data_IF_848125325345
#
_entry.id   IF_848125325345
#
_cell.length_a   1.000
_cell.length_b   1.000
_cell.length_c   1.000
_cell.angle_alpha   90.00
_cell.angle_beta   90.00
_cell.angle_gamma   90.00
#
_symmetry.space_group_name_H-M   'P 1'
#
loop_
_entity.id
_entity.type
_entity.pdbx_description
1 polymer ?
#
# COMPACT_ATOMS: atom_id res chain seq x y z
N UNK A 1 32.64 9.52 53.77
CA UNK A 1 32.02 8.53 53.92
C UNK A 1 30.55 8.60 54.51
N UNK A 2 29.42 8.13 53.65
CA UNK A 2 29.41 6.72 52.89
C UNK A 2 28.04 6.84 51.62
N UNK A 3 28.85 6.66 50.58
CA UNK A 3 28.52 5.27 49.80
C UNK A 3 27.63 4.91 50.20
N UNK A 4 26.53 4.71 48.93
CA UNK A 4 25.33 4.08 48.78
C UNK A 4 24.65 3.92 46.94
N UNK A 5 25.30 4.20 45.77
CA UNK A 5 25.44 2.63 45.44
C UNK A 5 23.94 2.46 45.09
N UNK A 6 23.05 2.75 43.81
CA UNK A 6 21.59 2.55 43.73
C UNK A 6 22.34 2.03 42.10
N UNK A 7 22.40 0.37 42.34
CA UNK A 7 22.63 -0.21 41.10
C UNK A 7 21.08 -0.57 40.11
N UNK A 8 21.40 0.88 38.91
CA UNK A 8 20.03 0.52 38.13
C UNK A 8 20.66 -0.13 37.29
N UNK A 9 19.96 -1.71 37.17
CA UNK A 9 19.67 -2.62 36.39
C UNK A 9 19.34 -2.01 34.91
N UNK A 10 20.17 -1.75 34.08
CA UNK A 10 19.48 -1.31 33.04
C UNK A 10 19.48 -2.81 32.70
N UNK A 11 18.42 -3.07 32.25
CA UNK A 11 18.04 -4.27 31.38
C UNK A 11 18.10 -4.00 30.14
N UNK A 12 19.22 -4.75 28.66
CA UNK A 12 19.14 -4.87 27.52
C UNK A 12 17.18 -5.42 27.46
N UNK A 13 16.58 -4.21 26.85
CA UNK A 13 15.21 -4.71 25.88
C UNK A 13 15.99 -5.25 24.65
N UNK A 14 16.81 -6.93 24.44
CA UNK A 14 16.65 -7.69 23.75
C UNK A 14 15.42 -7.83 23.04
N UNK A 15 15.06 -7.77 21.92
CA UNK A 15 13.96 -7.95 20.84
C UNK A 15 14.28 -9.26 21.18
N UNK A 16 13.17 -9.73 22.01
CA UNK A 16 12.90 -11.16 22.03
C UNK A 16 12.52 -11.19 20.27
N UNK A 17 12.89 -11.90 19.79
CA UNK A 17 12.79 -12.36 18.26
C UNK A 17 12.82 -13.55 18.54
N UNK A 18 11.09 -13.93 18.94
CA UNK A 18 10.26 -15.64 18.78
C UNK A 18 10.33 -15.22 17.69
N UNK A 19 11.41 -16.71 17.46
CA UNK A 19 11.19 -17.24 16.02
C UNK A 19 9.94 -17.93 15.74
N UNK A 20 9.20 -17.77 15.99
CA UNK A 20 7.85 -18.31 15.43
C UNK A 20 7.80 -19.04 13.93
N UNK A 21 8.56 -19.89 13.82
CA UNK A 21 8.56 -20.27 12.43
C UNK A 21 7.06 -20.42 12.34
N UNK A 22 6.80 -20.41 11.06
CA UNK A 22 5.03 -20.55 10.55
C UNK A 22 4.67 -22.11 10.39
N UNK A 23 4.41 -22.33 11.39
CA UNK A 23 3.59 -23.75 11.70
C UNK A 23 3.32 -24.13 10.11
N UNK A 24 3.78 -25.21 9.32
CA UNK A 24 3.07 -25.55 8.46
C UNK A 24 1.56 -25.61 8.58
N UNK A 25 0.59 -25.40 6.71
CA UNK A 25 -0.24 -25.48 7.08
C UNK A 25 -0.58 -27.14 7.48
N UNK A 26 -2.23 -27.01 8.42
CA UNK A 26 -2.62 -28.32 8.55
C UNK A 26 -3.07 -28.80 7.42
N UNK A 27 -2.48 -30.07 6.84
CA UNK A 27 -3.20 -30.95 5.89
C UNK A 27 -4.78 -31.06 6.10
N UNK A 28 -5.07 -30.70 4.55
CA UNK A 28 -6.23 -30.73 4.65
C UNK A 28 -6.87 -32.56 4.20
N UNK A 29 -8.16 -32.61 4.56
CA UNK A 29 -8.91 -34.44 4.11
C UNK A 29 -8.03 -34.90 3.14
N UNK A 30 -7.87 -36.45 2.87
CA UNK A 30 -7.52 -37.16 2.08
C UNK A 30 -8.34 -37.13 0.62
N UNK A 31 -7.72 -37.71 -0.18
CA UNK A 31 -8.76 -37.89 -1.23
C UNK A 31 -9.52 -38.69 -1.01
N UNK A 32 -9.53 -39.90 -0.57
CA UNK A 32 -10.99 -40.63 -0.15
C UNK A 32 -12.02 -39.82 0.38
N UNK A 33 -12.03 -38.61 1.57
CA UNK A 33 -12.93 -37.89 1.77
C UNK A 33 -13.55 -37.29 0.91
N UNK A 34 -12.77 -36.89 -0.36
CA UNK A 34 -13.43 -36.37 -1.20
C UNK A 34 -14.30 -37.03 -2.25
N UNK A 35 -14.17 -38.38 -2.69
CA UNK A 35 -14.02 -39.41 -3.57
C UNK A 35 -15.28 -39.74 -2.60
N UNK A 36 -15.79 -40.21 -1.18
CA UNK A 36 -16.94 -40.30 -0.92
C UNK A 36 -17.98 -39.43 -1.05
N UNK A 37 -17.30 -38.13 -0.57
CA UNK A 37 -18.40 -37.06 -0.72
C UNK A 37 -18.54 -36.34 -2.28
N UNK A 38 -18.15 -36.95 -3.13
CA UNK A 38 -18.60 -36.80 -4.72
C UNK A 38 -19.65 -38.00 -4.87
N UNK A 39 -19.46 -39.28 -4.54
CA UNK A 39 -19.97 -40.18 -4.34
C UNK A 39 -21.59 -40.23 -4.31
N UNK A 40 -21.57 -39.69 -2.89
CA UNK A 40 -22.65 -39.30 -2.13
C UNK A 40 -23.66 -38.30 -2.67
N UNK A 41 -22.65 -37.42 -3.00
CA UNK A 41 -23.53 -36.16 -3.72
C UNK A 41 -24.49 -36.49 -4.95
N UNK A 42 -23.43 -37.19 -5.76
CA UNK A 42 -23.61 -37.75 -7.07
C UNK A 42 -25.02 -38.80 -6.90
N UNK A 43 -25.03 -39.43 -6.03
CA UNK A 43 -26.25 -40.53 -6.02
C UNK A 43 -27.53 -39.85 -5.18
N UNK A 44 -27.65 -38.45 -4.55
CA UNK A 44 -28.25 -37.63 -3.98
C UNK A 44 -28.89 -37.09 -5.31
N UNK A 45 -27.99 -36.53 -6.14
CA UNK A 45 -28.65 -34.90 -6.84
C UNK A 45 -27.97 -35.89 -8.76
N UNK A 46 -27.67 -36.73 -8.82
CA UNK A 46 -27.35 -37.23 -10.21
C UNK A 46 -26.30 -36.65 -10.58
N UNK A 47 -25.76 -37.44 -11.55
CA UNK A 47 -24.62 -37.61 -12.56
C UNK A 47 -24.22 -36.49 -13.78
N UNK A 48 -25.49 -35.47 -13.66
CA UNK A 48 -25.34 -34.41 -14.13
C UNK A 48 -24.20 -33.28 -13.44
N UNK A 49 -24.32 -33.63 -11.68
CA UNK A 49 -23.86 -32.58 -11.01
C UNK A 49 -21.96 -32.65 -10.52
N UNK A 50 -21.92 -34.01 -11.16
CA UNK A 50 -20.92 -35.18 -10.34
C UNK A 50 -19.69 -34.03 -11.06
N UNK A 51 -19.13 -33.32 -11.69
CA UNK A 51 -17.83 -32.84 -12.21
C UNK A 51 -17.96 -31.53 -11.00
N UNK A 52 -19.03 -30.74 -10.92
CA UNK A 52 -19.14 -29.53 -9.96
C UNK A 52 -19.08 -29.81 -8.28
N UNK A 53 -20.19 -30.72 -7.62
CA UNK A 53 -19.26 -31.71 -6.76
C UNK A 53 -18.12 -32.16 -6.48
N UNK A 54 -17.43 -32.57 -7.64
CA UNK A 54 -16.01 -32.92 -7.83
C UNK A 54 -15.42 -31.82 -7.38
N UNK A 55 -15.53 -30.78 -8.22
CA UNK A 55 -14.55 -29.46 -7.64
C UNK A 55 -15.01 -28.92 -6.31
N UNK A 56 -16.15 -28.42 -5.92
CA UNK A 56 -16.69 -27.87 -4.63
C UNK A 56 -15.52 -28.77 -3.45
N UNK A 57 -16.00 -30.03 -3.72
CA UNK A 57 -15.59 -31.33 -2.64
C UNK A 57 -14.48 -31.21 -2.23
N UNK A 58 -13.33 -30.66 -3.04
CA UNK A 58 -11.77 -30.91 -3.45
C UNK A 58 -11.31 -29.32 -2.87
N UNK A 59 -12.23 -28.39 -3.67
CA UNK A 59 -11.51 -27.06 -2.95
C UNK A 59 -11.96 -27.14 -1.64
N UNK A 60 -13.13 -27.50 -0.90
CA UNK A 60 -13.38 -27.43 0.64
C UNK A 60 -12.43 -28.25 1.72
N UNK A 61 -11.97 -29.65 0.79
CA UNK A 61 -11.45 -30.56 1.78
C UNK A 61 -9.68 -29.96 1.71
N UNK A 62 -8.95 -29.88 0.29
CA UNK A 62 -8.00 -28.90 0.40
C UNK A 62 -7.80 -27.69 1.70
N UNK A 63 -9.63 -27.46 2.58
CA UNK A 63 -8.70 -26.00 2.89
C UNK A 63 -9.51 -26.80 4.48
N UNK A 64 -10.39 -27.32 4.45
CA UNK A 64 -10.59 -28.33 5.77
C UNK A 64 -9.80 -28.67 7.00
N UNK A 65 -9.54 -28.32 8.01
CA UNK A 65 -8.18 -28.24 8.94
C UNK A 65 -9.16 -29.39 9.94
N UNK A 66 -8.37 -29.67 10.95
CA UNK A 66 -9.16 -30.61 12.13
C UNK A 66 -9.63 -29.87 13.10
N UNK A 67 -9.99 -28.24 13.16
CA UNK A 67 -10.92 -26.94 14.10
C UNK A 67 -12.40 -27.73 13.07
N UNK A 68 -11.85 -28.03 12.11
CA UNK A 68 -13.56 -28.02 11.24
C UNK A 68 -14.20 -29.29 11.57
N UNK A 69 -13.92 -30.50 12.34
CA UNK A 69 -14.62 -31.40 12.22
C UNK A 69 -13.93 -32.63 11.34
N UNK A 70 -14.08 -33.63 11.83
CA UNK A 70 -13.39 -35.24 11.40
C UNK A 70 -14.35 -35.42 10.22
N UNK A 71 -13.87 -36.09 8.79
CA UNK A 71 -14.26 -36.70 7.71
C UNK A 71 -15.61 -36.81 7.96
N UNK A 72 -16.52 -37.80 8.68
CA UNK A 72 -17.94 -37.55 9.06
C UNK A 72 -18.66 -36.31 8.83
N UNK A 73 -18.01 -35.27 9.43
CA UNK A 73 -18.42 -33.50 9.60
C UNK A 73 -18.43 -33.30 8.44
N UNK A 74 -17.29 -32.94 7.72
CA UNK A 74 -16.95 -32.94 6.06
C UNK A 74 -18.30 -33.84 4.90
N UNK A 75 -18.19 -34.68 5.23
CA UNK A 75 -18.91 -35.32 4.58
C UNK A 75 -20.82 -34.67 4.55
N UNK A 76 -20.84 -34.98 5.75
CA UNK A 76 -22.64 -34.48 6.46
C UNK A 76 -22.92 -32.37 5.98
N UNK A 77 -21.61 -31.77 5.78
CA UNK A 77 -21.85 -30.17 5.36
C UNK A 77 -21.79 -30.21 3.84
N UNK A 78 -20.94 -31.32 3.11
CA UNK A 78 -21.17 -31.27 1.88
C UNK A 78 -22.64 -31.73 1.37
N UNK A 79 -23.26 -32.67 1.89
CA UNK A 79 -24.46 -32.76 1.66
C UNK A 79 -25.40 -32.00 1.90
N UNK A 80 -25.34 -31.04 3.29
CA UNK A 80 -26.13 -30.53 3.62
C UNK A 80 -26.30 -28.91 2.61
N UNK A 81 -25.12 -28.50 1.77
CA UNK A 81 -25.05 -27.38 1.84
C UNK A 81 -24.55 -27.06 -0.17
N UNK A 82 -24.38 -28.27 -0.63
CA UNK A 82 -24.82 -28.49 -2.19
C UNK A 82 -25.88 -28.32 -2.87
N UNK A 83 -25.70 -26.99 -3.24
CA UNK A 83 -27.14 -26.32 -4.25
C UNK A 83 -26.85 -27.04 -5.41
N UNK A 84 -28.19 -27.46 -5.77
CA UNK A 84 -28.45 -27.64 -6.95
C UNK A 84 -29.06 -27.25 -7.93
N UNK A 85 -30.36 -26.00 -8.04
CA UNK A 85 -31.02 -24.91 -9.09
C UNK A 85 -29.84 -23.95 -9.16
N UNK A 86 -30.23 -23.53 -10.12
CA UNK A 86 -29.46 -22.43 -10.83
C UNK A 86 -30.19 -21.27 -10.09
N UNK A 87 -31.48 -20.81 -9.62
CA UNK A 87 -32.18 -19.51 -9.20
C UNK A 87 -31.39 -20.34 -7.60
N UNK A 88 -31.20 -20.81 -6.76
CA UNK A 88 -30.59 -20.98 -5.50
C UNK A 88 -29.03 -20.76 -5.44
N UNK A 89 -28.29 -21.13 -6.93
CA UNK A 89 -26.98 -20.49 -7.07
C UNK A 89 -26.92 -18.76 -6.66
N UNK A 90 -27.86 -18.51 -7.80
CA UNK A 90 -28.07 -16.97 -8.14
C UNK A 90 -28.23 -16.26 -6.90
N UNK A 91 -29.52 -16.78 -6.27
CA UNK A 91 -29.88 -16.12 -4.78
C UNK A 91 -28.59 -15.96 -4.13
N UNK A 92 -28.08 -17.41 -3.62
CA UNK A 92 -26.49 -17.41 -2.85
C UNK A 92 -24.99 -16.40 -3.13
N UNK A 93 -25.65 -16.45 -4.47
CA UNK A 93 -24.19 -15.62 -4.48
C UNK A 93 -24.17 -13.95 -4.79
N UNK A 94 -25.89 -13.24 -5.09
CA UNK A 94 -26.09 -12.73 -4.52
C UNK A 94 -25.93 -11.98 -3.19
N UNK A 95 -26.33 -12.82 -2.24
CA UNK A 95 -26.50 -12.71 -0.86
C UNK A 95 -25.31 -12.61 -0.68
N UNK A 96 -24.09 -13.46 -0.48
CA UNK A 96 -22.77 -13.81 -0.79
C UNK A 96 -22.04 -11.96 -0.75
N UNK A 97 -22.56 -11.56 -1.87
CA UNK A 97 -21.82 -10.18 -2.73
C UNK A 97 -22.18 -9.09 -1.91
N UNK A 98 -23.60 -9.26 -1.24
CA UNK A 98 -23.95 -8.01 -1.04
C UNK A 98 -23.63 -7.64 0.80
N UNK A 99 -23.46 -9.14 1.84
CA UNK A 99 -22.97 -9.19 2.51
C UNK A 99 -21.62 -9.46 2.87
N UNK A 100 -20.72 -9.41 1.86
CA UNK A 100 -19.28 -9.36 1.94
C UNK A 100 -19.06 -7.82 1.51
N UNK A 101 -19.86 -7.43 0.90
CA UNK A 101 -19.48 -5.88 0.48
C UNK A 101 -19.50 -4.74 1.81
N UNK A 102 -21.04 -5.02 2.87
CA UNK A 102 -21.18 -4.76 3.92
C UNK A 102 -20.39 -4.81 4.75
N UNK A 103 -19.39 -6.15 5.01
CA UNK A 103 -18.66 -6.96 5.93
C UNK A 103 -17.09 -6.06 5.68
N UNK A 104 -16.72 -5.96 4.19
CA UNK A 104 -15.28 -5.03 3.76
C UNK A 104 -15.51 -3.31 4.17
N UNK A 105 -16.80 -3.37 3.60
CA UNK A 105 -17.00 -1.74 3.78
C UNK A 105 -17.19 -0.80 5.49
N UNK A 106 -17.16 -1.62 5.92
CA UNK A 106 -17.58 -1.43 7.87
C UNK A 106 -16.03 -1.45 8.54
N UNK A 107 -15.64 -2.67 8.01
CA UNK A 107 -14.15 -2.53 8.08
C UNK A 107 -13.26 -1.42 7.88
N UNK A 108 -13.35 -1.26 6.46
CA UNK A 108 -12.30 -0.27 6.11
C UNK A 108 -13.16 1.46 6.71
N UNK A 109 -13.96 1.24 6.78
CA UNK A 109 -15.08 2.87 7.91
C UNK A 109 -14.02 2.79 9.30
N UNK A 110 -14.18 1.74 9.63
CA UNK A 110 -13.62 1.67 10.99
C UNK A 110 -11.93 1.56 10.82
N UNK A 111 -11.13 1.34 10.34
CA UNK A 111 -10.12 1.16 9.75
C UNK A 111 -9.36 2.99 9.36
N UNK A 112 -10.62 3.68 8.71
CA UNK A 112 -10.22 4.79 8.11
C UNK A 112 -10.17 5.75 10.08
N UNK A 113 -11.34 5.03 10.86
CA UNK A 113 -11.25 6.20 11.83
C UNK A 113 -9.83 5.97 12.88
N UNK A 114 -9.42 4.80 12.49
CA UNK A 114 -8.35 4.47 13.51
C UNK A 114 -7.01 4.65 12.75
N UNK A 115 -7.22 5.51 11.75
CA UNK A 115 -6.27 6.08 10.84
C UNK A 115 -5.93 7.39 11.07
N UNK A 116 -6.96 7.99 11.42
CA UNK A 116 -7.62 9.44 11.16
C UNK A 116 -6.84 10.62 11.75
N UNK A 117 -5.76 10.59 13.12
CA UNK A 117 -4.63 11.43 13.35
C UNK A 117 -3.57 10.77 13.10
N UNK A 118 -3.15 9.73 12.41
CA UNK A 118 -1.81 9.05 11.71
C UNK A 118 -1.70 9.94 9.99
N UNK A 119 -3.22 9.95 9.55
CA UNK A 119 -3.17 10.03 7.92
C UNK A 119 -3.57 11.47 8.00
N UNK A 120 -4.65 11.97 8.85
CA UNK A 120 -4.70 13.60 8.74
C UNK A 120 -4.06 14.76 9.80
N UNK A 121 -4.16 15.71 9.13
CA UNK A 121 -4.21 16.72 9.74
C UNK A 121 -5.23 17.30 11.11
N UNK A 122 -5.41 16.87 12.19
CA UNK A 122 -6.70 16.62 12.91
C UNK A 122 -5.72 17.54 14.43
N UNK A 123 -4.54 17.30 14.36
CA UNK A 123 -4.00 17.42 15.70
C UNK A 123 -2.57 17.14 16.15
N UNK A 124 -2.16 16.74 17.32
CA UNK A 124 -0.90 16.34 17.54
C UNK A 124 -1.09 14.19 17.49
N UNK A 125 -0.65 13.50 17.18
CA UNK A 125 -0.59 11.91 17.25
C UNK A 125 -0.26 11.81 19.07
N UNK A 126 -0.99 10.93 19.28
CA UNK A 126 -1.08 10.86 21.01
C UNK A 126 -0.53 9.24 20.49
N UNK A 127 -0.08 9.02 22.14
CA UNK A 127 0.57 7.90 22.26
C UNK A 127 -0.79 6.12 22.42
N UNK A 128 -2.06 6.99 22.06
CA UNK A 128 -2.64 5.24 21.89
C UNK A 128 -3.49 5.63 20.70
N UNK A 129 -3.20 6.73 19.93
CA UNK A 129 -3.25 6.36 18.32
C UNK A 129 -2.79 5.68 17.56
N UNK A 130 -1.09 5.37 18.19
CA UNK A 130 -0.40 4.33 17.77
C UNK A 130 -0.69 3.07 18.34
N UNK A 131 -1.24 2.90 19.72
CA UNK A 131 -1.86 1.63 19.88
C UNK A 131 -3.45 1.36 19.20
N UNK A 132 -4.14 2.00 18.62
CA UNK A 132 -5.45 1.94 17.97
C UNK A 132 -5.01 1.32 16.26
N UNK A 133 -4.32 1.78 16.08
CA UNK A 133 -3.67 1.68 14.46
C UNK A 133 -3.23 0.20 14.37
N UNK A 134 -2.69 -0.34 15.66
CA UNK A 134 -2.12 -1.97 15.41
C UNK A 134 -3.20 -2.69 15.27
N UNK A 135 -4.42 -2.57 15.52
CA UNK A 135 -5.62 -2.75 16.04
C UNK A 135 -6.41 -3.44 14.53
N UNK A 136 -5.82 -3.90 13.56
CA UNK A 136 -6.44 -4.73 12.11
C UNK A 136 -7.77 -5.33 12.27
N UNK A 137 -9.06 -5.13 11.78
CA UNK A 137 -10.16 -5.87 12.45
C UNK A 137 -9.97 -6.92 11.24
N UNK A 138 -9.87 -6.32 10.08
CA UNK A 138 -9.79 -7.20 8.52
C UNK A 138 -8.94 -8.58 9.06
N UNK A 139 -8.40 -8.49 9.59
CA UNK A 139 -7.24 -9.76 9.59
C UNK A 139 -8.28 -11.09 10.18
N UNK A 140 -8.99 -10.86 10.85
CA UNK A 140 -10.29 -11.79 11.41
C UNK A 140 -10.82 -11.90 10.51
N UNK A 141 -11.74 -11.60 9.33
CA UNK A 141 -12.54 -11.71 8.52
C UNK A 141 -12.72 -13.04 7.72
N UNK A 142 -11.71 -13.20 7.31
CA UNK A 142 -11.51 -14.63 6.44
C UNK A 142 -11.53 -15.65 7.32
N UNK A 143 -10.93 -15.68 8.91
CA UNK A 143 -10.63 -16.85 9.50
C UNK A 143 -12.18 -16.94 10.05
N UNK A 144 -13.07 -16.03 10.49
CA UNK A 144 -14.11 -15.90 10.94
C UNK A 144 -15.43 -16.77 9.96
N UNK A 145 -14.91 -16.44 8.61
CA UNK A 145 -15.69 -16.83 7.51
C UNK A 145 -15.72 -18.36 7.59
N UNK A 146 -14.28 -18.57 7.62
CA UNK A 146 -14.00 -20.54 7.73
C UNK A 146 -14.39 -20.90 8.87
N UNK A 147 -14.71 -20.04 10.37
CA UNK A 147 -14.48 -20.67 11.11
C UNK A 147 -16.43 -20.88 10.95
N UNK A 148 -16.92 -20.41 10.88
CA UNK A 148 -18.34 -19.91 10.82
C UNK A 148 -18.76 -20.90 9.21
N UNK A 149 -18.27 -21.43 8.64
CA UNK A 149 -18.40 -22.28 7.23
C UNK A 149 -19.15 -21.91 6.08
N UNK A 150 -18.96 -20.46 6.08
CA UNK A 150 -19.70 -19.19 4.95
C UNK A 150 -18.46 -19.61 3.54
N UNK A 151 -17.46 -19.70 4.23
CA UNK A 151 -16.46 -19.94 3.10
C UNK A 151 -16.59 -20.88 2.75
N UNK A 152 -16.42 -22.21 2.98
CA UNK A 152 -16.46 -23.62 2.89
C UNK A 152 -17.90 -23.71 1.85
N UNK A 153 -19.27 -22.79 2.38
CA UNK A 153 -20.18 -23.25 1.57
C UNK A 153 -19.93 -22.65 0.05
N UNK A 154 -19.28 -21.01 0.21
CA UNK A 154 -18.51 -20.80 -1.37
C UNK A 154 -18.14 -21.40 -2.22
N UNK A 155 -16.81 -22.06 -1.49
CA UNK A 155 -15.87 -23.48 -2.09
C UNK A 155 -16.55 -24.66 -2.28
N UNK A 156 -17.70 -24.82 -2.13
CA UNK A 156 -18.74 -26.01 -2.57
C UNK A 156 -19.20 -25.84 -3.74
N UNK A 157 -19.59 -24.32 -3.44
CA UNK A 157 -20.56 -23.98 -4.78
C UNK A 157 -20.20 -23.61 -6.09
N UNK A 158 -19.00 -23.20 -5.60
CA UNK A 158 -18.67 -22.08 -6.68
C UNK A 158 -17.05 -22.40 -7.59
N UNK A 159 -16.85 -22.60 -8.16
CA UNK A 159 -15.20 -22.74 -8.69
C UNK A 159 -14.26 -21.23 -8.42
N UNK A 160 -13.28 -21.22 -8.00
CA UNK A 160 -12.17 -20.62 -7.38
C UNK A 160 -11.31 -20.89 -8.80
N UNK A 161 -10.98 -19.96 -9.74
CA UNK A 161 -10.56 -19.80 -11.06
C UNK A 161 -9.61 -19.22 -10.28
N UNK A 162 -8.08 -19.80 -11.51
CA UNK A 162 -6.85 -19.25 -11.80
C UNK A 162 -6.72 -18.56 -12.39
N UNK A 163 -5.65 -17.34 -12.70
CA UNK A 163 -5.14 -17.16 -13.93
C UNK A 163 -5.27 -17.36 -14.90
N UNK A 164 -4.92 -18.71 -15.53
CA UNK A 164 -4.52 -19.36 -16.34
C UNK A 164 -6.37 -19.45 -17.15
N UNK A 165 -7.02 -19.99 -15.73
CA UNK A 165 -8.24 -20.09 -16.46
C UNK A 165 -8.87 -18.69 -16.84
N UNK A 166 -8.82 -18.20 -16.04
CA UNK A 166 -9.62 -16.22 -16.39
C UNK A 166 -8.72 -15.65 -17.66
N UNK A 167 -7.66 -15.91 -18.43
CA UNK A 167 -6.66 -15.71 -19.56
C UNK A 167 -7.67 -16.39 -20.92
N UNK A 168 -7.66 -17.78 -20.30
CA UNK A 168 -8.18 -18.65 -21.42
C UNK A 168 -9.91 -18.28 -21.90
N UNK A 169 -10.40 -18.65 -20.82
CA UNK A 169 -12.00 -19.01 -20.84
C UNK A 169 -12.72 -17.15 -20.79
N UNK A 170 -12.06 -16.29 -20.07
CA UNK A 170 -12.26 -14.81 -20.13
C UNK A 170 -13.16 -14.01 -20.55
N UNK A 171 -12.75 -14.13 -22.28
CA UNK A 171 -13.13 -13.69 -23.28
C UNK A 171 -14.86 -14.25 -23.68
N UNK A 172 -15.06 -15.32 -22.99
CA UNK A 172 -16.57 -15.83 -23.10
C UNK A 172 -17.16 -16.24 -22.24
N UNK A 173 -16.99 -15.58 -20.87
CA UNK A 173 -17.45 -15.49 -20.38
C UNK A 173 -18.68 -14.33 -19.87
N UNK A 174 -20.01 -14.43 -19.57
CA UNK A 174 -21.17 -13.64 -19.37
C UNK A 174 -19.94 -12.77 -17.90
N UNK A 175 -20.73 -11.89 -17.76
CA UNK A 175 -20.76 -10.60 -16.46
C UNK A 175 -20.94 -11.47 -15.17
N UNK A 176 -22.19 -12.15 -15.04
CA UNK A 176 -22.06 -12.62 -14.28
C UNK A 176 -21.33 -14.23 -13.74
N UNK A 177 -20.78 -14.90 -15.09
CA UNK A 177 -19.80 -15.83 -14.26
C UNK A 177 -18.34 -14.79 -13.99
N UNK A 178 -18.21 -13.50 -14.20
CA UNK A 178 -17.07 -12.89 -13.87
C UNK A 178 -17.39 -12.60 -12.77
N UNK A 179 -18.45 -11.89 -12.52
CA UNK A 179 -18.98 -11.22 -11.02
C UNK A 179 -18.85 -12.56 -9.94
N UNK A 180 -19.38 -13.96 -10.30
CA UNK A 180 -18.82 -15.26 -9.15
C UNK A 180 -17.42 -15.48 -9.29
N UNK A 181 -16.79 -15.38 -10.20
CA UNK A 181 -15.35 -15.94 -10.31
C UNK A 181 -14.61 -14.69 -9.42
N UNK A 182 -14.54 -13.68 -9.53
CA UNK A 182 -14.51 -12.03 -8.56
C UNK A 182 -14.56 -12.60 -7.20
N UNK A 183 -15.74 -12.77 -6.93
CA UNK A 183 -16.36 -13.00 -5.84
C UNK A 183 -15.76 -14.55 -4.59
N UNK A 184 -15.40 -15.25 -5.50
CA UNK A 184 -14.63 -16.05 -4.57
C UNK A 184 -13.28 -16.30 -4.61
N UNK A 185 -12.34 -15.51 -5.63
CA UNK A 185 -11.28 -14.99 -5.53
C UNK A 185 -10.40 -15.19 -3.75
N UNK A 186 -11.17 -14.00 -2.79
CA UNK A 186 -10.83 -13.91 -1.67
C UNK A 186 -10.73 -15.57 -0.84
N UNK A 187 -11.35 -17.12 -1.28
CA UNK A 187 -11.48 -18.17 -0.53
C UNK A 187 -10.25 -18.95 -0.99
N UNK A 188 -9.91 -18.57 -2.02
CA UNK A 188 -8.80 -19.49 -2.32
C UNK A 188 -7.48 -19.54 -1.43
N UNK A 189 -7.24 -18.93 -0.47
CA UNK A 189 -6.43 -18.90 0.55
C UNK A 189 -6.92 -19.18 1.34
N UNK A 190 -6.64 -19.66 2.92
CA UNK A 190 -6.97 -19.40 4.55
C UNK A 190 -5.53 -19.45 4.87
N UNK A 191 -5.17 -18.14 4.59
CA UNK A 191 -4.17 -17.65 5.96
C UNK A 191 -4.45 -17.09 7.68
N UNK A 192 -4.03 -18.23 8.48
CA UNK A 192 -4.35 -17.58 9.58
C UNK A 192 -4.39 -16.04 9.75
N UNK A 193 -4.85 -15.56 10.64
CA UNK A 193 -5.31 -14.08 11.29
C UNK A 193 -3.92 -13.85 11.88
N UNK A 194 -3.15 -14.67 12.61
CA UNK A 194 -2.04 -14.27 13.43
C UNK A 194 -0.88 -13.94 12.00
N UNK A 195 -0.86 -14.85 10.73
CA UNK A 195 0.16 -14.23 9.90
C UNK A 195 -0.85 -13.02 9.36
N UNK A 196 -1.69 -13.09 9.07
CA UNK A 196 -2.04 -11.63 8.62
C UNK A 196 -1.64 -10.62 9.68
N UNK A 197 -2.07 -10.40 10.53
CA UNK A 197 -2.02 -9.52 11.62
C UNK A 197 -0.26 -9.15 12.05
N UNK A 198 0.42 -10.18 11.77
CA UNK A 198 2.30 -9.23 11.25
C UNK A 198 2.26 -8.85 10.33
N UNK A 199 1.86 -9.65 8.99
CA UNK A 199 1.50 -8.66 8.26
C UNK A 199 1.36 -6.73 7.92
N UNK A 200 0.11 -6.86 8.66
CA UNK A 200 0.03 -5.49 9.05
C UNK A 200 0.41 -4.90 9.77
N UNK A 201 0.90 -5.21 11.07
CA UNK A 201 1.94 -4.61 11.89
C UNK A 201 3.30 -4.28 11.19
N UNK A 202 4.00 -5.21 10.52
CA UNK A 202 5.31 -4.89 9.84
C UNK A 202 5.09 -3.78 8.74
N UNK A 203 3.67 -3.89 8.33
CA UNK A 203 3.85 -2.60 6.86
C UNK A 203 3.46 -1.23 7.67
N UNK A 204 2.64 -1.12 8.59
CA UNK A 204 2.55 -0.50 9.04
C UNK A 204 3.77 0.45 10.14
N UNK A 205 4.54 -0.69 10.76
CA UNK A 205 5.47 0.31 10.82
C UNK A 205 6.51 0.96 10.00
N UNK A 206 6.38 0.16 8.85
CA UNK A 206 7.21 0.52 7.49
C UNK A 206 6.90 1.88 6.84
N UNK A 207 5.90 1.81 6.86
CA UNK A 207 4.84 3.46 6.96
C UNK A 207 4.73 4.69 7.52
N UNK A 208 4.97 4.46 8.96
CA UNK A 208 5.19 5.03 9.91
C UNK A 208 6.63 5.39 9.86
N UNK A 209 7.62 4.85 9.67
CA UNK A 209 9.59 4.72 9.48
C UNK A 209 9.10 5.83 8.19
N UNK A 210 9.05 5.39 7.23
CA UNK A 210 9.23 6.48 5.76
C UNK A 210 8.12 8.30 5.92
N UNK A 211 6.79 7.94 6.81
CA UNK A 211 6.11 8.94 6.56
C UNK A 211 6.66 10.23 7.62
N UNK A 212 7.44 9.69 8.95
CA UNK A 212 8.20 10.17 9.53
C UNK A 212 9.10 10.71 9.42
N UNK A 213 9.98 10.53 8.17
CA UNK A 213 11.09 10.11 7.98
C UNK A 213 11.46 12.10 6.92
N UNK A 214 11.67 13.09 7.39
CA UNK A 214 11.70 14.17 6.70
C UNK A 214 13.27 15.05 6.93
N UNK A 215 13.25 15.63 5.92
CA UNK A 215 14.60 16.45 5.40
C UNK A 215 14.59 17.52 5.80
N UNK A 216 15.14 18.57 6.81
CA UNK A 216 15.12 20.08 6.99
C UNK A 216 15.90 20.71 5.78
N UNK A 217 15.07 21.05 4.53
CA UNK A 217 15.63 21.09 3.11
C UNK A 217 16.46 22.68 3.74
N UNK A 218 15.78 23.18 4.49
CA UNK A 218 16.36 24.83 4.87
C UNK A 218 17.51 24.76 5.59
N UNK A 219 18.24 23.21 6.27
CA UNK A 219 19.28 23.00 7.20
C UNK A 219 20.51 22.54 6.17
N UNK A 220 20.49 22.27 5.07
CA UNK A 220 21.45 21.93 4.00
C UNK A 220 22.32 22.92 3.75
N UNK A 221 23.88 22.83 4.07
CA UNK A 221 24.62 23.83 3.75
C UNK A 221 25.21 23.15 2.66
N UNK A 222 26.13 24.40 1.75
CA UNK A 222 27.29 23.81 1.17
C UNK A 222 28.53 23.95 1.15
N UNK A 223 29.59 23.23 0.65
CA UNK A 223 30.89 23.37 0.94
C UNK A 223 31.32 24.78 1.42
N UNK A 224 30.90 25.86 0.74
CA UNK A 224 31.33 27.04 0.88
C UNK A 224 30.28 27.90 2.40
N UNK A 225 28.85 27.13 2.95
CA UNK A 225 28.35 27.34 4.09
C UNK A 225 26.98 28.39 3.42
N UNK A 226 26.93 27.80 1.99
CA UNK A 226 25.63 28.72 1.65
C UNK A 226 24.62 27.79 1.74
N UNK A 227 22.94 28.17 2.48
CA UNK A 227 21.96 27.72 2.39
C UNK A 227 21.32 27.93 1.00
N UNK A 228 21.23 26.83 0.47
CA UNK A 228 20.51 27.43 -1.16
C UNK A 228 19.02 27.31 -1.03
N UNK A 229 18.22 26.12 0.00
CA UNK A 229 16.63 25.79 0.25
C UNK A 229 16.13 27.22 1.04
N UNK A 230 14.72 27.57 0.49
CA UNK A 230 14.41 28.35 1.25
C UNK A 230 14.13 28.18 3.26
N UNK A 231 14.08 29.25 3.84
CA UNK A 231 13.88 28.60 5.00
C UNK A 231 12.19 27.94 5.80
N UNK A 232 12.07 27.03 6.25
CA UNK A 232 11.03 26.28 6.79
C UNK A 232 10.93 25.26 5.65
N UNK A 233 11.60 24.99 4.53
CA UNK A 233 11.45 23.66 3.33
C UNK A 233 11.73 22.38 4.24
N UNK A 234 10.45 22.23 4.86
CA UNK A 234 10.54 20.61 5.00
C UNK A 234 9.47 19.44 4.53
N UNK A 235 10.82 18.50 4.23
CA UNK A 235 10.17 17.46 2.99
C UNK A 235 10.47 15.76 3.15
N UNK A 236 9.35 15.72 2.97
CA UNK A 236 9.57 13.68 3.41
C UNK A 236 10.54 13.34 1.91
N UNK A 237 11.21 12.14 3.14
CA UNK A 237 12.32 11.86 1.84
C UNK A 237 11.85 11.02 0.84
N UNK A 238 10.72 10.60 0.58
CA UNK A 238 10.01 9.41 -0.22
C UNK A 238 10.16 9.89 -1.39
N UNK A 239 9.64 11.19 -1.33
CA UNK A 239 8.93 12.05 -2.62
C UNK A 239 9.23 13.13 -2.60
N UNK A 240 8.79 13.93 -1.25
CA UNK A 240 9.47 15.44 -1.24
C UNK A 240 10.70 15.76 -2.19
N UNK A 241 11.67 14.93 -1.50
CA UNK A 241 13.06 15.04 -2.30
C UNK A 241 13.36 14.83 -3.98
N UNK A 242 12.09 14.14 -4.23
CA UNK A 242 11.91 14.05 -5.67
C UNK A 242 11.73 14.87 -6.53
N UNK A 243 10.52 15.37 -5.89
CA UNK A 243 9.48 16.26 -6.43
C UNK A 243 10.33 17.58 -6.50
N UNK A 244 10.72 18.28 -5.47
CA UNK A 244 11.70 19.24 -5.79
C UNK A 244 13.10 19.11 -6.27
N UNK A 245 13.62 17.92 -6.15
CA UNK A 245 14.55 17.81 -7.08
C UNK A 245 14.00 18.43 -9.05
N UNK A 246 12.87 17.31 -9.47
CA UNK A 246 12.54 17.92 -10.48
C UNK A 246 11.86 19.30 -10.48
N UNK A 247 11.25 19.93 -9.69
CA UNK A 247 11.25 21.20 -9.86
C UNK A 247 12.64 22.35 -10.37
N UNK A 248 13.35 22.20 -9.85
CA UNK A 248 14.77 22.48 -10.36
C UNK A 248 15.12 23.00 -11.78
N UNK A 249 14.97 21.43 -12.97
CA UNK A 249 15.00 22.33 -14.26
C UNK A 249 14.76 23.34 -14.88
N UNK A 250 13.66 23.98 -14.26
CA UNK A 250 13.27 25.65 -15.06
C UNK A 250 14.20 26.33 -14.09
N UNK A 251 15.05 26.31 -13.06
CA UNK A 251 15.87 27.01 -12.46
C UNK A 251 16.88 26.92 -12.92
N UNK A 252 17.81 27.85 -13.68
CA UNK A 252 19.14 28.28 -14.58
C UNK A 252 20.13 27.80 -13.43
N UNK A 253 20.25 27.89 -12.07
CA UNK A 253 21.00 27.52 -11.12
C UNK A 253 20.50 26.19 -10.23
N UNK A 254 19.37 26.14 -10.61
CA UNK A 254 19.15 24.96 -9.99
C UNK A 254 19.61 23.73 -10.02
N UNK A 255 21.06 23.30 -11.06
CA UNK A 255 22.02 21.86 -10.94
C UNK A 255 22.32 21.61 -9.42
N UNK A 256 23.14 22.91 -9.27
CA UNK A 256 23.66 22.91 -7.74
C UNK A 256 22.85 22.26 -7.20
N UNK A 257 21.55 22.70 -6.47
CA UNK A 257 20.07 22.64 -5.78
C UNK A 257 19.94 20.91 -6.27
N UNK A 258 19.67 20.78 -7.03
CA UNK A 258 19.53 19.42 -7.98
C UNK A 258 20.54 18.14 -7.31
N UNK A 259 22.18 18.47 -7.46
CA UNK A 259 23.18 17.51 -7.08
C UNK A 259 23.23 17.56 -5.12
N UNK A 260 22.97 18.21 -4.63
CA UNK A 260 22.47 18.49 -3.06
C UNK A 260 21.60 17.30 -3.12
N UNK A 261 20.31 17.82 -3.25
CA UNK A 261 19.17 16.85 -2.69
C UNK A 261 19.72 15.59 -3.30
N UNK A 262 20.43 15.23 -4.44
CA UNK A 262 20.99 13.88 -4.83
C UNK A 262 21.74 12.84 -3.85
N UNK A 263 23.01 13.80 -3.59
CA UNK A 263 23.85 13.64 -2.31
C UNK A 263 23.03 13.36 -0.70
N UNK A 264 21.46 14.15 -0.42
CA UNK A 264 21.20 13.64 0.73
C UNK A 264 20.25 12.00 0.45
N UNK A 265 19.93 12.14 -1.18
CA UNK A 265 19.20 10.90 -1.27
C UNK A 265 20.66 9.69 -1.44
N UNK A 266 21.21 9.76 -1.79
CA UNK A 266 22.08 8.80 -1.62
C UNK A 266 22.54 8.45 -0.24
N UNK A 267 22.89 9.34 0.73
CA UNK A 267 23.23 9.09 2.18
C UNK A 267 22.18 7.97 2.63
N UNK A 268 20.90 8.73 2.33
CA UNK A 268 19.62 7.70 3.06
C UNK A 268 19.77 6.27 2.64
N UNK A 269 20.01 6.39 1.20
CA UNK A 269 19.96 4.90 0.59
C UNK A 269 21.42 3.80 1.10
N UNK A 270 22.68 4.62 1.39
CA UNK A 270 23.68 4.28 2.43
C UNK A 270 23.66 3.50 3.09
N UNK A 271 22.62 4.36 3.94
CA UNK A 271 22.63 4.60 5.51
C UNK A 271 23.60 5.04 6.08
N UNK A 272 24.34 6.17 5.41
CA UNK A 272 25.79 7.41 6.07
C UNK A 272 25.22 8.16 6.07
N UNK A 273 23.52 8.47 6.21
CA UNK A 273 23.00 10.14 6.99
C UNK A 273 22.85 9.98 8.56
N UNK A 274 23.70 10.93 8.90
CA UNK A 274 23.76 10.82 10.46
C UNK A 274 22.47 11.07 11.17
N UNK A 275 21.89 9.77 11.98
CA UNK A 275 21.02 10.04 12.72
C UNK A 275 20.21 11.36 12.96
N UNK A 276 21.34 12.13 13.78
CA UNK A 276 20.42 13.59 14.69
C UNK A 276 20.19 14.82 13.22
N UNK A 277 20.65 14.28 12.36
CA UNK A 277 19.70 15.45 11.30
C UNK A 277 18.24 15.31 10.16
N UNK A 278 17.95 13.84 10.59
CA UNK A 278 16.57 13.62 9.93
C UNK A 278 15.54 14.08 11.44
N UNK A 279 15.04 15.17 10.29
CA UNK A 279 13.92 16.27 10.93
C UNK A 279 14.17 17.21 12.27
N UNK A 280 15.71 17.84 11.67
CA UNK A 280 15.68 18.47 13.10
C UNK A 280 15.99 19.83 12.67
N UNK A 281 15.47 21.09 13.34
CA UNK A 281 15.82 22.31 12.87
C UNK A 281 17.07 23.07 13.33
N UNK A 282 18.03 22.54 14.32
CA UNK A 282 18.87 22.64 15.06
C UNK A 282 20.56 22.34 14.61
N UNK A 283 20.20 21.56 13.70
CA UNK A 283 21.50 21.23 12.96
C UNK A 283 21.69 21.52 11.64
N UNK A 284 22.85 22.42 10.80
CA UNK A 284 23.26 21.99 9.63
C UNK A 284 23.70 21.06 9.24
N UNK A 285 23.90 20.62 8.21
CA UNK A 285 24.12 19.38 7.49
C UNK A 285 25.23 19.48 5.87
N UNK A 286 26.37 19.21 5.79
CA UNK A 286 26.40 19.13 4.71
C UNK A 286 26.37 17.68 3.81
N UNK A 287 25.82 17.19 3.29
CA UNK A 287 25.51 15.68 2.63
C UNK A 287 26.91 15.27 2.02
N UNK A 288 27.32 16.44 1.04
CA UNK A 288 28.57 16.05 0.53
C UNK A 288 29.37 15.44 1.38
N UNK A 289 30.17 16.45 2.05
CA UNK A 289 30.96 16.24 3.50
C UNK A 289 30.80 15.49 4.41
N UNK A 290 29.35 15.44 4.34
CA UNK A 290 28.38 14.48 5.65
C UNK A 290 28.88 14.70 7.02
N UNK A 291 29.33 16.87 6.76
CA UNK A 291 29.45 16.95 8.39
C UNK A 291 28.36 17.78 9.11
N UNK A 292 28.35 17.59 10.36
CA UNK A 292 26.79 18.14 11.07
C UNK A 292 27.69 19.67 11.82
N UNK A 293 26.68 20.68 11.92
CA UNK A 293 27.24 21.86 12.75
C UNK A 293 26.26 22.18 13.27
N UNK A 294 26.09 22.55 14.94
CA UNK A 294 24.67 23.62 15.42
C UNK A 294 24.73 24.34 14.95
N UNK A 295 23.12 25.26 14.43
CA UNK A 295 22.69 25.83 13.58
C UNK A 295 23.25 27.38 14.40
N UNK A 296 23.20 27.27 15.84
CA UNK A 296 23.51 28.56 16.53
C UNK A 296 25.04 29.18 16.31
N UNK A 297 25.81 28.18 15.50
CA UNK A 297 27.63 28.21 15.41
C UNK A 297 28.30 26.97 16.62
N UNK A 298 29.42 26.88 16.10
CA UNK A 298 30.24 26.02 16.91
C UNK A 298 31.14 25.33 16.24
N UNK A 299 31.67 24.21 17.04
CA UNK A 299 32.70 22.81 16.34
C UNK A 299 31.36 21.90 15.63
N UNK A 300 32.51 21.21 14.37
CA UNK A 300 30.92 20.35 14.53
C UNK A 300 30.94 19.18 15.29
N UNK A 301 29.61 18.55 15.12
CA UNK A 301 28.94 17.33 15.84
C UNK A 301 29.33 16.28 15.47
N UNK A 302 30.07 15.12 16.09
CA UNK A 302 30.09 13.98 15.89
C UNK A 302 28.63 12.99 15.97
N UNK A 303 28.38 13.22 15.00
CA UNK A 303 26.87 11.93 14.65
C UNK A 303 27.41 11.04 13.83
N UNK A 304 26.72 10.04 14.43
CA UNK A 304 26.57 8.35 14.16
C UNK A 304 25.82 8.33 13.20
N UNK A 305 26.29 7.40 11.83
CA UNK A 305 25.06 7.57 10.72
C UNK A 305 23.60 6.80 11.78
N UNK A 306 22.64 6.94 10.72
CA UNK A 306 21.53 6.09 11.11
C UNK A 306 21.71 4.80 10.67
N UNK A 307 21.54 3.54 11.78
CA UNK A 307 21.91 2.13 11.74
C UNK A 307 20.99 1.60 10.50
N UNK A 308 20.98 0.47 10.46
CA UNK A 308 20.45 -0.21 8.73
C UNK A 308 19.09 -0.24 9.04
N UNK A 309 18.26 0.76 9.52
CA UNK A 309 16.77 0.69 9.49
C UNK A 309 16.16 0.38 8.91
N UNK A 310 16.07 1.41 7.61
CA UNK A 310 15.56 0.72 6.22
C UNK A 310 15.47 -0.29 5.82
N UNK A 311 16.92 -0.80 5.59
CA UNK A 311 16.67 -2.17 5.54
C UNK A 311 16.03 -3.11 6.23
N UNK A 312 15.97 -3.31 7.55
CA UNK A 312 15.62 -4.04 8.92
C UNK A 312 13.73 -4.07 8.48
N UNK A 313 13.52 -2.52 8.24
CA UNK A 313 12.16 -2.38 8.03
C UNK A 313 11.54 -3.58 6.66
N UNK A 314 12.54 -3.36 5.68
CA UNK A 314 11.95 -4.31 4.07
C UNK A 314 12.23 -5.51 4.40
N UNK A 315 13.00 -6.03 5.54
CA UNK A 315 13.45 -7.66 5.86
C UNK A 315 12.45 -7.80 6.61
N UNK A 316 11.52 -7.02 7.88
CA UNK A 316 10.72 -7.13 8.41
C UNK A 316 9.46 -7.21 7.78
N UNK A 317 9.06 -6.64 6.80
CA UNK A 317 8.37 -6.79 5.71
C UNK A 317 7.96 -8.23 4.53
N UNK A 318 9.31 -8.52 4.10
CA UNK A 318 9.18 -9.46 3.77
C UNK A 318 9.37 -10.63 4.33
N UNK A 319 9.22 -10.96 5.71
CA UNK A 319 9.62 -12.17 6.96
C UNK A 319 8.10 -12.01 6.67
N UNK A 320 7.27 -11.29 7.00
CA UNK A 320 5.85 -11.22 7.27
C UNK A 320 5.06 -12.04 6.45
N UNK A 321 5.42 -11.39 4.97
CA UNK A 321 4.67 -11.52 3.92
C UNK A 321 4.88 -13.05 3.36
N UNK A 322 5.94 -12.82 3.51
CA UNK A 322 6.59 -14.91 3.08
C UNK A 322 5.71 -15.89 3.83
N UNK A 323 5.70 -15.55 5.62
CA UNK A 323 4.94 -16.39 6.38
C UNK A 323 3.62 -16.61 5.90
N UNK A 324 3.31 -16.09 5.13
CA UNK A 324 1.34 -16.84 4.35
C UNK A 324 1.59 -17.54 3.48
N UNK A 325 3.36 -17.69 2.54
CA UNK A 325 3.13 -18.54 1.59
C UNK A 325 3.02 -20.13 1.99
N UNK A 326 3.14 -20.60 2.85
CA UNK A 326 2.45 -21.88 2.92
C UNK A 326 0.72 -22.27 3.09
N UNK A 327 0.40 -21.25 2.99
CA UNK A 327 -1.15 -20.87 3.08
C UNK A 327 -1.74 -21.19 1.85
N UNK A 328 -0.85 -20.51 1.07
CA UNK A 328 -1.30 -20.23 -0.81
C UNK A 328 -0.47 -21.55 -1.57
N UNK A 329 -1.11 -22.46 -1.53
CA UNK A 329 -0.58 -23.42 -2.09
C UNK A 329 -0.31 -22.96 -3.63
N UNK A 330 -1.74 -22.53 -4.39
CA UNK A 330 -1.51 -22.42 -5.84
C UNK A 330 -1.00 -21.12 -5.99
N UNK A 331 -0.50 -20.38 -5.44
CA UNK A 331 0.67 -19.04 -5.27
C UNK A 331 1.74 -19.34 -4.36
N UNK A 332 2.23 -20.03 -4.09
CA UNK A 332 3.30 -20.07 -3.12
C UNK A 332 4.35 -19.28 -2.85
N UNK A 333 4.09 -17.93 -3.03
CA UNK A 333 5.19 -16.92 -2.92
C UNK A 333 4.36 -15.85 -3.17
N UNK A 334 4.76 -14.73 -2.29
CA UNK A 334 4.58 -13.70 -2.01
C UNK A 334 4.55 -12.62 -3.85
N UNK A 335 5.13 -12.94 -4.94
CA UNK A 335 5.59 -12.78 -5.90
C UNK A 335 4.52 -12.97 -6.42
N UNK A 336 4.10 -14.76 -6.76
CA UNK A 336 3.52 -15.01 -7.71
C UNK A 336 1.67 -14.52 -7.46
N UNK A 337 1.57 -14.05 -6.08
CA UNK A 337 0.51 -13.83 -5.29
C UNK A 337 0.33 -12.95 -6.24
N UNK A 338 1.25 -11.91 -6.11
CA UNK A 338 1.11 -10.39 -6.82
C UNK A 338 0.88 -10.53 -8.01
N UNK A 339 1.51 -10.84 -8.78
CA UNK A 339 1.08 -11.14 -10.11
C UNK A 339 -0.25 -11.85 -10.53
N UNK A 340 -0.16 -13.15 -10.21
CA UNK A 340 -1.43 -14.12 -10.20
C UNK A 340 -3.06 -13.45 -9.86
N UNK A 341 -3.08 -13.28 -9.06
CA UNK A 341 -4.15 -12.75 -7.87
C UNK A 341 -4.39 -11.58 -7.73
N UNK A 342 -3.42 -10.30 -7.51
CA UNK A 342 -3.43 -8.95 -7.47
C UNK A 342 -3.66 -8.50 -8.47
N UNK A 343 -2.53 -8.41 -9.67
CA UNK A 343 -2.44 -7.59 -11.00
C UNK A 343 -3.82 -8.42 -11.84
N UNK A 344 -3.16 -9.62 -11.70
CA UNK A 344 -3.85 -10.89 -12.85
C UNK A 344 -2.82 -10.72 -14.07
N UNK A 345 -1.50 -10.65 -14.15
CA UNK A 345 -1.17 -10.68 -15.86
C UNK A 345 0.52 -11.75 -15.24
N UNK A 346 0.59 -12.43 -15.90
CA UNK A 346 1.80 -13.58 -15.74
C UNK A 346 3.13 -12.56 -15.66
N UNK A 347 3.91 -13.08 -14.21
CA UNK A 347 4.96 -12.12 -14.17
C UNK A 347 5.70 -12.36 -15.77
N UNK A 348 6.01 -13.57 -16.30
CA UNK A 348 6.52 -13.25 -17.58
C UNK A 348 6.26 -12.11 -18.46
N UNK A 349 5.41 -12.31 -18.72
CA UNK A 349 4.34 -11.05 -19.75
C UNK A 349 4.54 -9.91 -19.00
N UNK A 350 4.67 -9.60 -18.02
CA UNK A 350 4.55 -8.33 -17.30
C UNK A 350 6.30 -7.93 -17.37
N UNK A 351 6.99 -8.81 -17.18
CA UNK A 351 8.76 -8.69 -17.15
C UNK A 351 9.07 -8.15 -18.67
N UNK A 352 8.54 -8.60 -19.99
CA UNK A 352 8.36 -8.87 -21.44
C UNK A 352 8.49 -7.44 -21.47
N UNK A 353 6.49 -6.97 -20.97
CA UNK A 353 6.56 -5.35 -21.60
C UNK A 353 7.54 -4.23 -20.82
N UNK A 354 7.76 -5.01 -19.74
CA UNK A 354 8.66 -3.58 -18.71
C UNK A 354 9.96 -3.94 -19.67
N UNK A 355 10.14 -4.46 -20.03
CA UNK A 355 11.76 -4.69 -20.95
C UNK A 355 11.67 -3.67 -22.39
N UNK A 356 11.00 -4.60 -22.94
CA UNK A 356 10.18 -3.93 -24.21
C UNK A 356 10.03 -2.40 -24.02
N UNK A 357 9.61 -1.68 -23.37
CA UNK A 357 9.59 -0.29 -23.35
C UNK A 357 11.02 0.33 -22.52
N UNK A 358 11.59 -0.61 -21.35
CA UNK A 358 13.05 0.31 -21.75
C UNK A 358 14.32 -0.16 -22.17
N UNK A 359 14.18 -0.70 -23.41
CA UNK A 359 14.76 -1.38 -24.96
C UNK A 359 14.34 -0.56 -25.69
N UNK A 360 13.30 -0.01 -25.54
CA UNK A 360 12.83 0.89 -27.14
C UNK A 360 13.80 2.05 -27.29
N UNK A 361 14.15 1.63 -28.92
CA UNK A 361 15.42 2.87 -29.64
C UNK A 361 14.95 4.19 -28.88
N UNK A 362 13.61 4.34 -28.89
CA UNK A 362 12.98 5.98 -28.29
C UNK A 362 13.31 6.21 -27.80
N UNK A 363 13.96 5.26 -26.30
CA UNK A 363 14.40 5.52 -25.53
C UNK A 363 15.82 6.31 -25.05
N UNK A 364 16.41 5.64 -25.70
CA UNK A 364 18.03 6.61 -26.05
C UNK A 364 17.66 7.95 -26.85
N UNK A 365 16.68 7.96 -28.27
CA UNK A 365 16.75 9.30 -28.86
C UNK A 365 16.03 10.08 -27.43
N UNK A 366 15.29 9.66 -26.29
CA UNK A 366 14.64 10.30 -25.74
C UNK A 366 15.81 11.06 -24.61
N UNK A 367 16.54 9.95 -24.19
CA UNK A 367 18.05 10.29 -23.31
C UNK A 367 19.01 11.52 -24.17
N UNK A 368 19.20 11.21 -25.58
CA UNK A 368 20.03 12.32 -26.51
C UNK A 368 19.39 13.80 -26.70
N UNK A 369 18.10 13.80 -26.80
CA UNK A 369 17.41 15.18 -26.68
C UNK A 369 17.11 15.78 -24.89
N UNK A 370 17.02 15.11 -23.88
CA UNK A 370 17.26 15.67 -22.56
C UNK A 370 18.54 15.98 -22.66
N UNK A 371 19.63 15.07 -22.80
CA UNK A 371 21.09 15.83 -22.50
C UNK A 371 21.19 16.92 -23.44
N UNK A 372 20.73 17.05 -24.59
CA UNK A 372 20.92 18.44 -25.58
C UNK A 372 20.33 19.39 -24.99
N UNK A 373 19.05 19.26 -24.38
CA UNK A 373 18.34 20.65 -23.70
C UNK A 373 18.96 20.73 -22.67
N UNK A 374 19.53 20.27 -21.87
CA UNK A 374 20.25 20.53 -20.22
C UNK A 374 21.40 21.13 -20.47
N UNK A 375 22.11 20.67 -21.65
CA UNK A 375 23.80 21.43 -22.32
C UNK A 375 24.52 21.04 -21.49
N UNK A 376 24.40 19.23 -20.88
CA UNK A 376 25.51 18.59 -19.96
C UNK A 376 25.19 17.35 -20.25
N UNK A 377 25.90 16.59 -20.23
CA UNK A 377 25.90 15.07 -19.82
C UNK A 377 24.60 14.94 -18.92
N UNK A 378 23.89 13.60 -18.52
CA UNK A 378 22.92 13.04 -18.08
C UNK A 378 23.62 12.29 -16.96
N UNK A 379 22.72 12.99 -15.32
CA UNK A 379 23.06 12.57 -14.18
C UNK A 379 22.51 11.61 -14.18
N UNK A 380 22.65 11.02 -12.93
CA UNK A 380 21.09 9.70 -12.53
C UNK A 380 19.70 10.07 -11.80
N UNK A 381 19.46 11.32 -11.71
CA UNK A 381 18.28 12.29 -11.36
C UNK A 381 17.77 12.30 -12.41
N UNK A 382 18.38 12.61 -13.50
CA UNK A 382 17.94 13.03 -14.78
C UNK A 382 16.73 11.64 -15.58
N UNK A 383 16.31 10.83 -14.59
CA UNK A 383 15.29 10.31 -14.86
C UNK A 383 13.68 10.45 -14.40
N UNK A 384 13.89 12.08 -14.04
CA UNK A 384 12.91 12.84 -13.18
C UNK A 384 13.09 13.80 -14.47
N UNK A 385 13.45 14.20 -15.42
CA UNK A 385 13.49 15.26 -16.17
C UNK A 385 12.32 15.92 -16.78
N UNK A 386 11.76 16.95 -16.88
CA UNK A 386 10.20 17.38 -17.11
C UNK A 386 10.46 18.25 -17.84
N UNK A 387 11.50 18.69 -19.00
CA UNK A 387 11.65 19.37 -19.98
C UNK A 387 10.73 18.95 -21.41
N UNK A 388 10.36 17.55 -21.42
CA UNK A 388 9.14 17.28 -21.98
C UNK A 388 7.48 17.17 -21.71
N UNK A 389 7.40 17.91 -20.39
CA UNK A 389 6.33 18.22 -19.99
C UNK A 389 6.06 19.90 -20.38
N UNK A 390 5.07 20.30 -21.26
CA UNK A 390 4.65 22.16 -21.29
C UNK A 390 5.52 23.14 -20.34
N UNK A 391 6.29 23.62 -20.78
CA UNK A 391 7.01 24.48 -20.10
C UNK A 391 5.76 25.52 -19.23
N UNK A 392 5.32 25.00 -17.93
CA UNK A 392 4.79 26.38 -17.45
C UNK A 392 5.27 27.62 -17.31
N UNK A 393 4.06 28.34 -17.83
CA UNK A 393 4.26 29.99 -17.39
C UNK A 393 4.68 30.50 -16.47
N UNK A 394 4.09 29.53 -15.27
CA UNK A 394 4.26 30.43 -14.17
C UNK A 394 5.03 29.84 -13.47
N UNK A 395 5.67 29.78 -12.46
CA UNK A 395 6.68 29.69 -11.36
C UNK A 395 6.26 29.07 -10.32
N UNK A 396 6.81 28.34 -9.28
CA UNK A 396 6.50 27.67 -8.06
C UNK A 396 5.78 28.61 -7.42
N UNK A 397 6.29 29.79 -6.88
CA UNK A 397 6.21 30.53 -5.71
C UNK A 397 5.00 31.80 -6.60
N UNK A 398 5.09 31.42 -7.91
CA UNK A 398 3.64 32.05 -8.03
C UNK A 398 2.15 31.07 -8.46
N UNK A 399 2.26 29.88 -8.40
CA UNK A 399 1.51 28.83 -8.34
C UNK A 399 1.19 28.70 -6.77
N UNK A 400 1.69 29.16 -6.17
CA UNK A 400 2.01 28.83 -4.49
C UNK A 400 0.75 30.05 -4.20
N UNK A 401 0.98 31.31 -4.58
CA UNK A 401 0.11 32.17 -4.30
C UNK A 401 -0.95 32.16 -4.83
N UNK A 402 -1.38 31.85 -6.42
CA UNK A 402 -2.48 31.59 -6.71
C UNK A 402 -3.50 30.18 -5.90
N UNK A 403 -2.60 29.26 -5.81
CA UNK A 403 -3.52 28.07 -5.41
C UNK A 403 -3.80 28.47 -3.83
N UNK A 404 -3.09 29.14 -2.98
CA UNK A 404 -3.42 29.89 -1.45
C UNK A 404 -4.09 31.04 -1.73
N UNK A 405 -4.58 31.60 -2.64
CA UNK A 405 -5.53 32.47 -2.87
C UNK A 405 -7.18 31.75 -3.26
N UNK A 406 -7.00 31.02 -4.14
CA UNK A 406 -8.19 30.08 -4.88
C UNK A 406 -8.55 29.02 -3.45
N UNK A 407 -7.66 28.63 -2.59
CA UNK A 407 -8.05 27.15 -1.84
C UNK A 407 -6.94 27.54 -0.71
N UNK A 408 -7.73 28.48 0.21
CA UNK A 408 -7.14 29.24 1.77
C UNK A 408 -7.78 27.67 2.96
N UNK A 409 -8.62 27.11 2.66
CA UNK A 409 -8.90 26.13 3.47
C UNK A 409 -9.61 24.53 2.63
N UNK A 410 -9.77 23.27 3.48
CA UNK A 410 -10.21 22.52 2.99
C UNK A 410 -11.31 22.28 1.90
N UNK A 411 -12.55 23.02 2.94
CA UNK A 411 -13.56 23.56 2.80
C UNK A 411 -13.46 23.96 1.29
N UNK A 412 -12.77 24.97 0.87
CA UNK A 412 -12.56 25.55 -0.22
C UNK A 412 -12.98 24.35 -1.79
N UNK A 413 -11.68 23.55 -1.41
CA UNK A 413 -11.10 22.92 -2.04
C UNK A 413 -12.52 21.53 -2.48
N UNK A 414 -13.07 21.36 -1.52
CA UNK A 414 -14.09 20.59 -1.31
C UNK A 414 -15.71 21.85 -2.34
N UNK A 415 -15.47 22.69 -1.66
CA UNK A 415 -16.63 23.65 -2.96
C UNK A 415 -16.25 23.65 -4.46
N UNK A 416 -14.85 23.50 -4.87
CA UNK A 416 -14.60 24.14 -6.07
C UNK A 416 -14.57 22.47 -6.53
N UNK A 417 -14.91 21.44 -6.05
CA UNK A 417 -14.46 19.91 -6.72
C UNK A 417 -15.53 20.49 -8.21
N UNK A 418 -16.65 20.62 -8.45
CA UNK A 418 -17.88 20.13 -9.25
C UNK A 418 -17.11 21.00 -10.39
N UNK A 419 -16.38 22.38 -10.48
CA UNK A 419 -15.68 22.97 -11.49
C UNK A 419 -14.04 22.54 -11.41
N UNK A 420 -13.47 22.00 -11.10
CA UNK A 420 -12.17 20.95 -11.18
C UNK A 420 -12.75 20.05 -11.68
N UNK A 421 -13.65 19.25 -11.59
CA UNK A 421 -14.06 18.52 -12.85
C UNK A 421 -14.80 18.53 -14.34
N UNK A 422 -14.89 19.45 -14.26
CA UNK A 422 -15.78 20.19 -15.71
C UNK A 422 -14.34 20.95 -16.20
N UNK A 423 -13.20 21.59 -15.69
CA UNK A 423 -12.25 21.76 -16.40
C UNK A 423 -11.45 20.26 -16.95
N UNK A 424 -11.67 19.08 -16.08
CA UNK A 424 -11.30 17.95 -16.42
C UNK A 424 -11.90 17.31 -17.26
N UNK A 425 -13.31 17.66 -18.21
CA UNK A 425 -13.83 17.24 -19.28
C UNK A 425 -14.91 17.06 -19.08
N UNK A 426 -15.57 16.86 -17.35
CA UNK A 426 -16.57 16.11 -16.81
C UNK A 426 -17.99 17.07 -17.21
N UNK A 427 -18.95 16.35 -18.22
CA UNK A 427 -20.07 17.18 -18.03
C UNK A 427 -21.04 17.51 -16.80
N UNK A 428 -21.30 18.44 -16.61
CA UNK A 428 -21.81 19.52 -15.20
C UNK A 428 -22.61 18.54 -14.28
N UNK A 429 -23.44 17.77 -14.77
CA UNK A 429 -24.11 16.74 -14.02
C UNK A 429 -23.45 15.39 -13.86
N UNK A 430 -22.23 15.13 -14.47
CA UNK A 430 -21.54 13.43 -13.88
C UNK A 430 -20.66 14.65 -12.70
N UNK A 431 -19.98 16.00 -12.81
CA UNK A 431 -18.97 16.99 -12.17
C UNK A 431 -19.60 16.66 -10.63
N UNK A 432 -20.85 17.23 -10.51
CA UNK A 432 -21.64 17.21 -9.45
C UNK A 432 -22.33 16.03 -8.91
N UNK A 433 -22.39 14.53 -9.42
CA UNK A 433 -22.33 13.20 -9.33
C UNK A 433 -21.38 12.40 -8.46
N UNK A 434 -20.11 12.94 -9.13
CA UNK A 434 -18.76 12.96 -8.38
C UNK A 434 -18.23 13.73 -7.55
N UNK A 435 -18.69 14.82 -7.11
CA UNK A 435 -18.13 15.88 -6.21
C UNK A 435 -18.81 15.09 -4.63
N UNK A 436 -20.11 15.10 -5.37
CA UNK A 436 -21.41 14.31 -4.16
C UNK A 436 -20.69 13.25 -3.45
N UNK A 437 -19.74 13.14 -3.81
CA UNK A 437 -19.12 11.56 -3.52
C UNK A 437 -17.66 11.39 -3.23
N UNK A 438 -17.35 12.51 -3.04
CA UNK A 438 -16.08 12.94 -2.57
C UNK A 438 -15.99 13.37 -1.37
N UNK A 439 -14.91 13.00 -0.58
CA UNK A 439 -14.65 14.02 0.75
C UNK A 439 -13.41 14.79 0.41
N UNK A 440 -12.72 15.62 0.34
CA UNK A 440 -11.58 16.74 0.68
C UNK A 440 -10.64 16.33 2.12
N UNK A 441 -10.18 15.47 2.32
CA UNK A 441 -9.65 15.65 3.82
C UNK A 441 -8.08 16.28 3.53
N UNK A 442 -7.83 17.00 5.08
CA UNK A 442 -6.72 17.67 5.76
C UNK A 442 -5.52 16.36 5.10
N UNK A 443 -4.25 16.03 4.53
CA UNK A 443 -3.54 14.99 4.75
C UNK A 443 -2.36 15.58 5.48
N UNK A 444 -1.99 15.04 6.80
CA UNK A 444 -0.69 15.25 7.51
C UNK A 444 0.35 15.06 6.63
N UNK A 445 0.37 13.84 5.84
CA UNK A 445 1.46 13.92 5.29
C UNK A 445 1.62 13.78 3.13
N UNK A 446 1.44 12.79 2.66
CA UNK A 446 1.64 12.08 1.39
C UNK A 446 0.06 12.38 0.68
N UNK A 447 -0.95 12.95 1.46
CA UNK A 447 -1.98 12.60 0.75
C UNK A 447 -2.86 11.15 -0.13
N UNK A 448 -2.40 9.89 0.56
CA UNK A 448 -2.90 9.15 -0.07
C UNK A 448 -4.45 8.48 -0.42
N UNK A 449 -5.17 8.49 -1.50
CA UNK A 449 -6.39 8.86 -1.52
C UNK A 449 -6.91 7.49 -1.00
N UNK A 450 -8.52 7.39 -0.71
CA UNK A 450 -9.04 6.41 0.07
C UNK A 450 -10.00 5.58 -0.56
N UNK A 451 -10.03 5.03 -1.48
CA UNK A 451 -11.53 4.60 -2.43
C UNK A 451 -12.24 4.09 -1.43
N UNK A 452 -13.64 4.33 -1.79
CA UNK A 452 -14.56 3.36 -1.70
C UNK A 452 -15.21 2.14 -1.49
N UNK A 453 -15.31 1.15 -0.39
CA UNK A 453 -15.11 -0.29 -0.63
C UNK A 453 -16.94 -1.12 -0.70
N UNK A 454 -17.61 0.10 -0.43
CA UNK A 454 -18.75 -0.01 -0.28
C UNK A 454 -20.10 0.54 -1.20
N UNK A 455 -21.05 0.34 -1.82
CA UNK A 455 -22.27 1.36 -2.56
C UNK A 455 -22.56 2.13 -1.24
N UNK A 456 -22.48 3.18 -1.28
CA UNK A 456 -23.29 4.63 -0.51
C UNK A 456 -22.30 5.19 0.78
N UNK A 457 -20.67 4.65 0.52
CA UNK A 457 -19.41 4.67 1.17
C UNK A 457 -19.13 6.47 0.36
N UNK A 458 -18.11 7.30 0.23
CA UNK A 458 -17.82 8.55 0.01
C UNK A 458 -16.21 8.16 -0.43
N UNK A 459 -15.81 8.57 -0.98
CA UNK A 459 -13.97 8.38 -1.90
C UNK A 459 -13.62 9.65 -1.37
N UNK A 460 -12.60 9.25 -0.30
CA UNK A 460 -11.72 10.62 0.64
C UNK A 460 -10.02 10.95 -0.89
N UNK A 461 -10.35 12.09 -0.93
CA UNK A 461 -9.09 13.19 -1.72
C UNK A 461 -8.46 13.53 -0.72
N UNK A 462 -7.02 13.41 -0.13
CA UNK A 462 -6.21 13.67 0.67
C UNK A 462 -5.66 14.46 0.47
N UNK A 463 -5.18 15.70 0.67
CA UNK A 463 -4.62 16.71 -0.15
C UNK A 463 -3.95 17.72 0.99
N UNK A 464 -2.76 18.24 1.28
CA UNK A 464 -2.06 18.97 2.04
C UNK A 464 -2.50 20.65 2.16
N UNK A 465 -3.37 20.82 2.72
CA UNK A 465 -3.78 22.63 3.12
C UNK A 465 -2.94 22.91 4.07
N UNK A 466 -2.28 23.76 4.37
CA UNK A 466 -1.30 23.90 5.55
C UNK A 466 -1.82 25.58 6.33
N UNK A 467 -2.04 25.63 7.25
CA UNK A 467 -2.58 27.12 7.74
C UNK A 467 -2.76 28.33 6.99
N UNK A 468 -1.21 28.18 6.03
CA UNK A 468 -1.12 29.20 5.06
C UNK A 468 -2.03 28.97 3.95
N UNK A 469 -3.13 28.39 3.69
CA UNK A 469 -3.63 27.64 2.24
C UNK A 469 -3.12 26.80 1.87
N UNK A 470 -3.73 25.91 0.50
CA UNK A 470 -2.65 24.89 -0.47
C UNK A 470 -1.92 25.65 -0.35
N UNK A 471 -0.73 25.37 -1.55
CA UNK A 471 0.63 25.69 -1.84
C UNK A 471 0.34 24.57 -3.67
N UNK A 472 0.96 24.81 -4.08
CA UNK A 472 1.31 24.01 -5.50
C UNK A 472 1.39 22.71 -5.10
N UNK A 473 2.26 22.17 -4.12
CA UNK A 473 2.69 20.92 -4.10
C UNK A 473 1.64 20.53 -3.29
N UNK A 474 0.87 21.02 -2.57
CA UNK A 474 -0.60 20.21 -1.87
C UNK A 474 -1.91 20.01 -3.34
N UNK A 475 -1.71 21.09 -4.14
CA UNK A 475 -2.70 21.04 -5.34
C UNK A 475 -2.60 20.09 -6.47
N UNK A 476 -0.94 19.79 -6.66
CA UNK A 476 -0.63 19.43 -7.80
C UNK A 476 -0.58 17.57 -7.50
#
# INVERSE_FOLDING_TARGET
MRTLLCLTLLLPLFGASFAFGATAPAPGLPAAAVDNAVARLVALHGEAHAARARLGAAQVAARWWPEDGDEAAYLAFCEAQFLTDEADLTAAAERLSRVLEEMTGRLHEIRREQLTPLDLDTGPVRPWDELFVQVDLDTHLLADLFASKVAFFALLNYPVRSLAEMLAEGPEWSRETWARARLMEQFATRIPQPVLQRASEAMTAADQYIAGYNIRMDRLVTADGQRPFPEGLRLISHWGLRDELGSRYADPEGLARQRLIAAVMERIVRQEIPAAVIDNPDLLWDPVANRVQPLAGGEAVASAPEPDRRYEQILSVFRAVAAADPFAPDTPSWIRRQFERNRQIPEAEFERLLVSVLAAPEVKLVGAEAARRLGRPLEPFDIWYSGFKPRGRYGEAELDQLTRARYPTVAAVQADLPRLLRDLGFTPERAEWIAARVVVDPSRGAGHAMGAVRRGDQAHLRTRVAAGGMDYKGYN
#
